data_IF_928050093881
#
_entry.id   IF_928050093881
#
_cell.length_a   1.000
_cell.length_b   1.000
_cell.length_c   1.000
_cell.angle_alpha   90.00
_cell.angle_beta   90.00
_cell.angle_gamma   90.00
#
_symmetry.space_group_name_H-M   'P 1'
#
loop_
_entity.id
_entity.type
_entity.pdbx_description
1 polymer ?
#
# COMPACT_ATOMS: atom_id res chain seq x y z
N UNK A 1 -6.48 9.34 7.08
CA UNK A 1 -5.27 9.15 7.48
C UNK A 1 -4.49 10.11 6.80
N UNK A 2 -3.68 10.96 7.38
CA UNK A 2 -2.50 12.00 6.78
C UNK A 2 -2.19 11.27 5.56
N UNK A 3 -1.42 12.19 4.30
CA UNK A 3 -0.52 11.74 3.20
C UNK A 3 0.51 10.78 3.63
N UNK A 4 0.47 9.42 2.74
CA UNK A 4 1.66 8.68 3.42
C UNK A 4 3.25 9.36 2.76
N UNK A 5 4.01 9.41 4.13
CA UNK A 5 5.24 9.69 3.88
C UNK A 5 5.99 9.18 2.55
N UNK A 6 6.31 9.59 1.74
CA UNK A 6 7.39 9.01 0.57
C UNK A 6 8.39 8.34 1.08
N UNK A 7 9.47 8.83 2.10
CA UNK A 7 10.28 8.44 2.50
C UNK A 7 10.68 7.58 3.78
N UNK A 8 9.39 7.59 4.73
CA UNK A 8 9.07 7.18 5.81
C UNK A 8 9.56 5.55 5.85
N UNK A 9 8.87 4.30 4.12
CA UNK A 9 8.78 3.25 4.81
C UNK A 9 9.29 3.39 3.41
N UNK A 10 10.43 1.75 3.51
CA UNK A 10 11.45 0.65 2.63
C UNK A 10 10.83 -0.24 2.63
N UNK A 11 11.02 -1.25 1.72
CA UNK A 11 11.46 -2.86 1.77
C UNK A 11 12.51 -3.01 2.04
N UNK A 12 12.59 -4.13 2.75
CA UNK A 12 14.01 -4.89 3.01
C UNK A 12 14.89 -5.46 1.84
N UNK A 13 15.83 -5.28 1.86
CA UNK A 13 16.73 -5.68 0.37
C UNK A 13 16.91 -7.29 0.85
N UNK A 14 16.71 -8.08 2.07
CA UNK A 14 17.40 -9.28 2.02
C UNK A 14 15.45 -9.82 2.34
N UNK A 15 14.44 -8.98 2.03
CA UNK A 15 13.20 -9.95 1.99
C UNK A 15 12.43 -9.51 1.51
N UNK A 16 11.85 -9.43 0.45
CA UNK A 16 10.57 -8.35 -0.46
C UNK A 16 9.15 -8.35 0.55
N UNK A 17 9.11 -9.21 1.98
CA UNK A 17 8.20 -9.28 2.54
C UNK A 17 8.58 -8.35 3.74
N UNK A 18 9.91 -7.80 3.81
CA UNK A 18 9.61 -7.07 4.78
C UNK A 18 10.03 -5.86 4.86
N UNK A 19 8.75 -5.22 5.74
CA UNK A 19 8.85 -3.21 5.47
C UNK A 19 9.45 -3.01 6.68
N UNK A 20 10.71 -2.21 6.13
CA UNK A 20 11.53 -1.26 7.24
C UNK A 20 10.33 0.21 6.93
N UNK A 21 10.42 0.88 8.31
CA UNK A 21 10.35 2.55 8.72
C UNK A 21 10.96 2.88 9.06
N UNK A 22 11.46 4.36 8.35
CA UNK A 22 12.22 5.02 9.38
C UNK A 22 11.81 6.05 10.78
N UNK A 23 12.45 6.40 11.66
CA UNK A 23 12.25 6.87 12.76
C UNK A 23 12.90 8.34 12.85
N UNK A 24 12.37 9.53 12.91
CA UNK A 24 12.87 10.79 13.40
C UNK A 24 12.57 11.48 14.95
N UNK A 25 13.45 12.28 15.17
CA UNK A 25 13.29 12.94 16.47
C UNK A 25 11.90 13.62 16.48
N UNK A 26 11.86 13.74 15.04
CA UNK A 26 10.34 14.90 15.09
C UNK A 26 9.38 13.87 13.92
N UNK A 27 7.79 13.93 14.48
CA UNK A 27 7.09 13.78 13.14
C UNK A 27 5.78 12.83 13.70
N UNK A 28 5.45 12.16 12.73
CA UNK A 28 4.49 10.66 13.02
C UNK A 28 4.90 9.45 13.28
N UNK A 29 5.65 9.13 14.04
CA UNK A 29 6.07 8.01 14.41
C UNK A 29 5.36 6.97 14.70
N UNK A 30 3.69 7.20 14.99
CA UNK A 30 2.52 5.97 15.13
C UNK A 30 2.08 6.07 14.04
N UNK A 31 2.20 6.98 13.51
CA UNK A 31 1.24 6.29 11.75
C UNK A 31 2.44 5.85 11.07
N UNK A 32 3.39 6.12 11.17
CA UNK A 32 4.63 5.15 10.12
C UNK A 32 4.76 3.72 10.63
N UNK A 33 4.28 3.83 11.86
CA UNK A 33 4.85 2.02 12.47
C UNK A 33 3.39 1.46 12.15
N UNK A 34 1.80 2.29 12.37
CA UNK A 34 0.55 1.74 11.91
C UNK A 34 0.98 1.30 10.29
N UNK A 35 1.44 1.98 9.93
CA UNK A 35 1.03 2.13 8.21
C UNK A 35 2.33 0.58 7.55
N UNK A 36 3.36 0.62 8.35
CA UNK A 36 4.46 -0.37 8.15
C UNK A 36 3.83 -1.58 8.23
N UNK A 37 2.85 -1.73 9.63
CA UNK A 37 2.14 -3.13 10.16
C UNK A 37 1.28 -3.41 9.03
N UNK A 38 0.74 -2.21 8.12
CA UNK A 38 -0.70 -2.53 7.57
C UNK A 38 0.27 -3.15 6.03
N UNK A 39 1.10 -2.61 5.27
CA UNK A 39 1.56 -3.14 4.62
C UNK A 39 1.71 -4.87 4.69
N UNK A 40 2.98 -4.83 5.93
CA UNK A 40 3.38 -6.34 5.72
C UNK A 40 2.15 -7.14 6.22
N UNK A 41 0.97 -7.06 6.74
CA UNK A 41 -0.04 -7.69 6.78
C UNK A 41 -0.46 -7.90 5.12
N UNK A 42 -0.66 -6.59 4.15
CA UNK A 42 -0.83 -7.00 2.76
C UNK A 42 -0.01 -7.95 2.07
N UNK A 43 1.30 -7.95 2.61
CA UNK A 43 2.04 -8.48 1.86
C UNK A 43 2.84 -9.90 1.69
N UNK A 44 2.04 -10.20 3.40
CA UNK A 44 1.95 -11.78 3.88
C UNK A 44 0.58 -12.64 2.91
N UNK A 45 -0.32 -11.78 2.66
CA UNK A 45 -1.21 -12.26 1.17
C UNK A 45 -0.17 -13.67 0.54
N UNK A 46 -1.57 -14.26 0.21
CA UNK A 46 -0.72 -15.28 -1.39
C UNK A 46 -0.77 -14.78 -2.19
N UNK A 47 -1.44 -13.36 -2.64
CA UNK A 47 -0.69 -12.83 -3.93
C UNK A 47 -0.36 -11.39 -3.48
N UNK A 48 0.30 -11.56 -2.53
CA UNK A 48 0.56 -9.92 -2.38
C UNK A 48 0.00 -8.87 -1.77
N UNK A 49 0.66 -7.68 -2.29
CA UNK A 49 -0.52 -6.07 -2.16
C UNK A 49 -0.47 -5.88 -3.44
N UNK A 50 -1.41 -6.83 -4.37
CA UNK A 50 -1.51 -6.61 -5.32
C UNK A 50 -2.85 -5.97 -6.09
N UNK A 51 -2.86 -5.27 -6.97
CA UNK A 51 -3.81 -4.94 -7.56
C UNK A 51 -4.94 -6.22 -8.34
N UNK A 52 -6.33 -6.17 -7.81
CA UNK A 52 -7.15 -6.59 -8.84
C UNK A 52 -7.49 -6.55 -9.62
N UNK A 53 -7.21 -5.17 -10.65
CA UNK A 53 -7.75 -5.37 -11.83
C UNK A 53 -6.53 -5.86 -12.66
N UNK A 54 -5.23 -5.04 -12.63
CA UNK A 54 -4.39 -5.82 -13.28
C UNK A 54 -3.57 -6.08 -13.04
N UNK A 55 -3.21 -6.87 -11.60
CA UNK A 55 -2.20 -8.32 -11.26
C UNK A 55 -1.16 -7.17 -10.49
N UNK A 56 -0.57 -5.92 -11.40
CA UNK A 56 0.71 -5.30 -11.09
C UNK A 56 0.43 -5.12 -9.42
N UNK A 57 2.00 -4.78 -8.54
CA UNK A 57 1.78 -4.59 -7.11
C UNK A 57 1.62 -3.40 -7.04
N UNK A 58 1.01 -2.74 -5.59
CA UNK A 58 0.39 -1.33 -5.05
C UNK A 58 1.61 -0.83 -4.78
N UNK A 59 2.06 0.29 -5.14
CA UNK A 59 3.18 1.11 -4.63
C UNK A 59 3.20 1.24 -3.23
N UNK A 60 4.37 1.16 -2.72
CA UNK A 60 4.33 1.38 -1.18
C UNK A 60 3.94 3.16 -0.74
N UNK A 61 4.32 3.89 -2.02
CA UNK A 61 3.74 5.68 -1.72
C UNK A 61 2.42 5.59 -1.60
N UNK A 62 1.49 4.56 -2.21
CA UNK A 62 -0.03 4.52 -1.73
C UNK A 62 -0.42 4.25 0.00
N UNK A 63 -1.64 5.06 0.39
CA UNK A 63 -1.96 4.30 1.42
C UNK A 63 -2.10 2.99 1.47
N UNK A 64 -1.52 2.22 2.90
CA UNK A 64 -1.92 1.21 3.24
C UNK A 64 -3.26 0.38 2.91
N UNK A 65 -3.89 1.47 2.98
CA UNK A 65 -5.67 0.43 2.19
C UNK A 65 -5.91 0.58 1.25
N UNK A 66 -4.32 1.08 0.09
CA UNK A 66 -5.28 1.11 -1.41
C UNK A 66 -5.56 0.04 -1.68
N UNK A 67 -6.57 -0.23 -2.37
CA UNK A 67 -6.05 -1.93 -2.80
C UNK A 67 -5.92 -1.58 -4.68
N UNK A 68 -5.66 -0.33 -5.15
CA UNK A 68 -5.32 -0.34 -6.30
C UNK A 68 -4.06 0.98 -6.69
N UNK A 69 -3.28 -0.43 -7.68
CA UNK A 69 -2.10 0.82 -8.14
C UNK A 69 -2.02 1.97 -8.34
N UNK A 70 -2.70 2.47 -9.14
CA UNK A 70 -3.19 3.63 -9.92
C UNK A 70 -4.70 4.02 -9.82
N UNK A 71 -4.76 5.20 -10.80
CA UNK A 71 -6.23 6.10 -10.61
C UNK A 71 -6.69 5.28 -11.76
N UNK A 72 -6.39 5.18 -12.82
CA UNK A 72 -6.87 3.92 -14.32
C UNK A 72 -7.55 2.98 -13.50
N UNK A 73 -6.73 2.04 -12.80
CA UNK A 73 -7.08 0.75 -12.24
C UNK A 73 -8.98 1.29 -11.40
N UNK A 74 -8.68 2.16 -10.10
CA UNK A 74 -9.88 2.24 -9.50
C UNK A 74 -10.84 2.91 -10.45
N UNK A 75 -10.40 3.55 -11.83
CA UNK A 75 -11.86 4.19 -12.20
C UNK A 75 -12.40 2.56 -13.51
N UNK A 76 -11.36 2.19 -13.62
CA UNK A 76 -11.68 0.59 -14.51
C UNK A 76 -12.77 -0.52 -13.27
N UNK A 77 -12.26 -0.34 -12.48
CA UNK A 77 -13.06 -1.47 -11.27
C UNK A 77 -14.50 -0.70 -11.12
N UNK A 78 -14.70 0.70 -11.00
CA UNK A 78 -16.19 1.40 -10.87
C UNK A 78 -16.69 1.28 -12.17
N UNK A 79 -16.50 1.34 -13.13
CA UNK A 79 -16.75 0.89 -14.77
C UNK A 79 -17.47 -0.69 -14.92
N UNK A 80 -16.59 -1.50 -14.26
CA UNK A 80 -16.84 -2.60 -14.43
C UNK A 80 -17.85 -3.45 -13.41
N UNK A 81 -18.36 -2.43 -12.55
CA UNK A 81 -19.39 -2.69 -11.24
C UNK A 81 -20.57 -2.12 -12.01
N UNK A 82 -20.68 -1.33 -13.24
CA UNK A 82 -21.98 -0.52 -13.68
C UNK A 82 -22.37 -0.29 -12.63
N UNK A 83 -23.98 0.64 -13.00
CA UNK A 83 -25.08 0.43 -12.36
C UNK A 83 -25.75 -0.96 -12.03
N UNK A 84 -25.77 -1.20 -11.37
CA UNK A 84 -26.74 -2.87 -10.59
C UNK A 84 -27.48 -2.21 -11.11
N UNK A 85 -28.23 -3.00 -12.36
CA UNK A 85 -29.82 -2.43 -12.42
C UNK A 85 -30.67 -3.22 -12.33
#
# INVERSE_FOLDING_TARGET
MPAPDPFGIELSDEDPRTVLFHTWMCGNRKHRRRRAAQINKNLRTPFGWACPVCGEPVPLQRRADAVYCRPSCKKKAKRLRGPVV
#
